data_IF_282372712173
#
_entry.id   IF_282372712173
#
_cell.length_a   1.000
_cell.length_b   1.000
_cell.length_c   1.000
_cell.angle_alpha   90.00
_cell.angle_beta   90.00
_cell.angle_gamma   90.00
#
_symmetry.space_group_name_H-M   'P 1'
#
loop_
_entity.id
_entity.type
_entity.pdbx_description
1 polymer ?
#
# COMPACT_ATOMS: atom_id res chain seq x y z
N UNK A 1 -32.56 -5.10 -36.26
CA UNK A 1 -34.48 -4.75 -36.17
C UNK A 1 -34.68 -6.55 -36.10
N UNK A 2 -35.36 -7.31 -34.83
CA UNK A 2 -35.74 -6.64 -33.36
C UNK A 2 -36.00 -8.47 -32.85
N UNK A 3 -35.72 -7.91 -31.92
CA UNK A 3 -36.39 -8.34 -30.34
C UNK A 3 -37.01 -9.52 -30.99
N UNK A 4 -37.22 -10.87 -29.59
CA UNK A 4 -37.82 -11.04 -28.86
C UNK A 4 -37.79 -12.33 -27.98
N UNK A 5 -37.65 -12.17 -26.54
CA UNK A 5 -38.16 -13.62 -26.23
C UNK A 5 -36.77 -14.21 -25.33
N UNK A 6 -36.70 -14.14 -23.85
CA UNK A 6 -36.20 -14.64 -22.58
C UNK A 6 -37.12 -14.50 -21.29
N UNK A 7 -37.93 -15.44 -21.16
CA UNK A 7 -38.21 -15.95 -20.04
C UNK A 7 -37.95 -14.86 -18.67
N UNK A 8 -39.30 -14.86 -17.96
CA UNK A 8 -39.13 -14.74 -16.80
C UNK A 8 -39.50 -16.01 -15.81
N UNK A 9 -38.57 -16.12 -14.65
CA UNK A 9 -38.74 -17.15 -13.80
C UNK A 9 -39.06 -16.54 -12.53
N UNK A 10 -40.73 -17.16 -12.40
CA UNK A 10 -41.02 -16.36 -10.76
C UNK A 10 -41.16 -17.89 -9.82
N UNK A 11 -40.52 -17.53 -8.73
CA UNK A 11 -40.61 -18.46 -7.72
C UNK A 11 -41.23 -17.83 -6.71
N UNK A 12 -42.19 -18.74 -6.88
CA UNK A 12 -43.87 -18.67 -5.78
C UNK A 12 -43.10 -19.81 -4.73
N UNK A 13 -42.20 -18.94 -3.50
CA UNK A 13 -42.29 -20.20 -2.63
C UNK A 13 -43.57 -20.24 -1.63
N UNK A 14 -44.30 -20.85 -1.91
CA UNK A 14 -45.62 -21.34 -0.89
C UNK A 14 -44.89 -22.66 0.25
N UNK A 15 -45.15 -21.73 1.46
CA UNK A 15 -45.43 -22.71 2.51
C UNK A 15 -46.96 -22.47 3.57
N UNK A 16 -47.20 -23.95 2.95
CA UNK A 16 -48.15 -24.43 3.49
C UNK A 16 -47.92 -25.87 4.34
N UNK A 17 -47.73 -25.81 5.66
CA UNK A 17 -48.38 -27.38 6.35
C UNK A 17 -46.87 -28.01 6.86
N UNK A 18 -46.75 -28.05 8.37
CA UNK A 18 -47.26 -28.85 8.82
C UNK A 18 -46.77 -29.13 11.04
N UNK A 19 -48.46 -29.00 11.52
CA UNK A 19 -48.71 -28.93 12.99
C UNK A 19 -48.24 -30.64 13.14
N UNK A 20 -47.49 -31.23 14.15
CA UNK A 20 -47.02 -32.15 14.27
C UNK A 20 -46.04 -32.46 15.27
N UNK A 21 -46.28 -32.59 17.00
CA UNK A 21 -45.86 -33.61 17.60
C UNK A 21 -44.51 -33.74 17.87
N UNK A 22 -44.11 -33.98 18.90
CA UNK A 22 -43.35 -35.08 19.34
C UNK A 22 -41.99 -35.69 19.66
N UNK A 23 -41.20 -35.30 20.90
CA UNK A 23 -39.87 -35.48 21.12
C UNK A 23 -39.65 -36.82 21.19
N UNK A 24 -38.21 -37.06 20.77
CA UNK A 24 -37.64 -38.17 22.22
C UNK A 24 -36.39 -37.81 22.16
N UNK A 25 -35.18 -38.00 23.37
CA UNK A 25 -33.81 -37.87 23.43
C UNK A 25 -33.47 -39.61 22.78
N UNK A 26 -31.92 -39.38 22.11
CA UNK A 26 -31.34 -40.75 22.31
C UNK A 26 -30.29 -40.27 21.92
N UNK A 27 -29.34 -40.31 22.95
CA UNK A 27 -27.65 -40.16 22.74
C UNK A 27 -27.20 -41.38 22.22
N UNK A 28 -26.31 -41.43 20.90
CA UNK A 28 -25.04 -42.00 21.12
C UNK A 28 -23.64 -41.43 20.57
N UNK A 29 -22.97 -41.21 21.29
CA UNK A 29 -21.37 -40.86 20.71
C UNK A 29 -21.13 -42.49 20.06
N UNK A 30 -20.30 -42.24 18.66
CA UNK A 30 -19.45 -43.01 17.52
C UNK A 30 -18.53 -42.53 17.44
N UNK A 31 -17.41 -43.10 17.22
CA UNK A 31 -16.27 -43.11 16.97
C UNK A 31 -15.92 -42.64 15.17
N UNK A 32 -14.86 -41.83 14.79
CA UNK A 32 -14.48 -41.89 13.51
C UNK A 32 -13.92 -43.19 13.11
N UNK A 33 -13.81 -43.05 11.62
CA UNK A 33 -12.61 -43.69 11.45
C UNK A 33 -11.86 -42.57 9.90
N UNK A 34 -10.82 -42.28 10.23
CA UNK A 34 -10.29 -41.97 8.49
C UNK A 34 -9.80 -42.62 7.65
N UNK A 35 -10.12 -42.61 6.33
CA UNK A 35 -9.17 -43.18 5.90
C UNK A 35 -8.72 -42.52 4.32
N UNK A 36 -7.21 -42.61 4.27
CA UNK A 36 -6.53 -43.48 3.09
C UNK A 36 -6.49 -42.33 1.98
N UNK A 37 -4.99 -41.64 1.74
CA UNK A 37 -4.32 -41.84 0.17
C UNK A 37 -4.06 -42.84 -0.35
N UNK A 38 -4.28 -43.06 -1.44
CA UNK A 38 -3.04 -43.12 -2.43
C UNK A 38 -3.23 -42.80 -3.99
N UNK A 39 -2.77 -42.83 -5.34
CA UNK A 39 -1.52 -42.83 -5.10
C UNK A 39 -0.70 -41.88 -6.51
N UNK A 40 0.63 -41.60 -6.76
CA UNK A 40 1.05 -41.29 -7.86
C UNK A 40 0.75 -41.79 -8.81
N UNK A 41 0.55 -41.41 -10.48
CA UNK A 41 1.06 -41.85 -11.42
C UNK A 41 2.18 -40.76 -12.40
N UNK A 42 3.02 -41.36 -13.15
CA UNK A 42 3.30 -40.76 -14.35
C UNK A 42 2.71 -40.83 -15.68
N UNK A 43 3.08 -39.76 -16.25
CA UNK A 43 3.16 -39.90 -17.94
C UNK A 43 3.70 -38.26 -18.43
N UNK A 44 4.70 -38.13 -18.75
CA UNK A 44 5.33 -38.57 -20.05
C UNK A 44 4.41 -38.69 -21.45
N UNK A 45 4.23 -37.55 -21.83
CA UNK A 45 3.98 -37.21 -23.24
C UNK A 45 4.81 -36.04 -23.83
N UNK A 46 5.86 -35.67 -25.04
CA UNK A 46 6.55 -35.60 -25.90
C UNK A 46 5.64 -34.82 -26.63
N UNK A 47 6.81 -33.58 -27.22
CA UNK A 47 6.14 -32.89 -28.32
C UNK A 47 5.76 -31.65 -28.19
N UNK A 48 6.49 -30.49 -28.82
CA UNK A 48 7.39 -30.58 -30.30
C UNK A 48 8.35 -28.93 -30.28
N UNK A 49 9.09 -29.02 -30.24
CA UNK A 49 10.02 -28.10 -31.30
C UNK A 49 9.50 -26.87 -31.76
N UNK A 50 9.68 -25.78 -31.81
CA UNK A 50 10.19 -24.48 -32.69
C UNK A 50 10.82 -23.75 -32.34
N UNK A 51 12.08 -23.91 -32.97
CA UNK A 51 13.57 -23.02 -33.31
C UNK A 51 13.58 -22.41 -34.04
N UNK A 52 13.12 -21.06 -33.88
CA UNK A 52 13.23 -19.95 -35.63
C UNK A 52 14.25 -19.60 -35.39
N UNK A 53 15.38 -20.66 -36.78
CA UNK A 53 16.74 -19.61 -36.49
C UNK A 53 17.19 -18.50 -37.48
N UNK A 54 17.86 -17.15 -37.52
CA UNK A 54 17.96 -16.31 -38.49
C UNK A 54 19.67 -16.32 -38.56
N UNK A 55 20.06 -16.70 -39.35
CA UNK A 55 20.98 -16.80 -40.23
C UNK A 55 21.25 -16.19 -41.22
N UNK A 56 22.81 -15.37 -41.09
CA UNK A 56 23.21 -14.87 -42.03
C UNK A 56 24.00 -13.14 -42.36
N UNK A 57 24.69 -12.49 -42.57
CA UNK A 57 25.96 -12.62 -43.33
C UNK A 57 27.03 -11.65 -42.98
N UNK A 58 28.21 -12.30 -43.36
CA UNK A 58 29.31 -11.41 -43.03
C UNK A 58 29.82 -11.87 -44.98
N UNK A 59 30.27 -10.86 -45.44
CA UNK A 59 31.25 -10.89 -46.70
C UNK A 59 32.31 -10.28 -46.11
N UNK A 60 33.10 -11.32 -46.75
CA UNK A 60 34.96 -11.03 -46.64
C UNK A 60 34.99 -11.22 -48.78
N UNK A 61 35.44 -10.19 -48.72
CA UNK A 61 35.87 -9.89 -50.11
C UNK A 61 37.62 -10.16 -50.16
N UNK A 62 38.48 -11.28 -50.98
CA UNK A 62 39.80 -11.56 -51.09
C UNK A 62 39.98 -10.86 -52.30
N UNK A 63 40.89 -10.40 -52.54
CA UNK A 63 41.70 -9.91 -54.50
C UNK A 63 42.54 -9.91 -54.29
N UNK A 64 43.15 -10.71 -55.04
CA UNK A 64 44.46 -10.92 -55.32
C UNK A 64 45.06 -10.84 -56.51
N UNK A 65 46.07 -9.83 -56.67
CA UNK A 65 47.02 -9.40 -58.24
C UNK A 65 48.37 -9.21 -58.45
N UNK A 66 48.49 -10.00 -58.67
CA UNK A 66 50.86 -10.10 -59.17
C UNK A 66 51.15 -8.93 -59.33
N UNK A 67 52.60 -8.84 -58.72
CA UNK A 67 53.77 -8.27 -59.05
C UNK A 67 54.27 -7.24 -60.40
N UNK A 68 54.95 -6.74 -60.01
CA UNK A 68 56.17 -6.82 -60.49
C UNK A 68 57.34 -5.91 -59.93
N UNK A 69 59.07 -6.29 -59.79
CA UNK A 69 59.98 -5.90 -59.41
C UNK A 69 60.87 -5.07 -60.09
N UNK A 70 61.12 -3.83 -58.83
CA UNK A 70 62.19 -3.31 -59.49
C UNK A 70 62.80 -2.43 -58.15
N UNK A 71 64.60 -2.36 -58.32
CA UNK A 71 65.51 -2.04 -57.37
C UNK A 71 65.63 -0.68 -57.81
N UNK A 72 65.32 -0.03 -56.34
CA UNK A 72 66.16 1.06 -55.96
C UNK A 72 66.84 1.56 -54.52
N UNK A 73 67.86 1.63 -54.02
CA UNK A 73 68.24 2.57 -53.54
C UNK A 73 67.48 2.82 -51.53
N UNK A 74 68.43 2.51 -51.04
CA UNK A 74 68.59 2.92 -49.48
C UNK A 74 68.36 4.46 -49.91
N UNK A 75 67.57 5.25 -48.91
CA UNK A 75 67.85 6.02 -48.48
C UNK A 75 67.31 6.44 -46.86
N UNK A 76 67.57 6.75 -46.10
CA UNK A 76 66.65 6.90 -44.69
C UNK A 76 66.29 8.07 -44.71
N UNK A 77 64.86 7.60 -44.48
CA UNK A 77 63.54 8.54 -44.77
C UNK A 77 63.45 8.70 -43.30
N UNK A 78 63.96 10.29 -42.96
CA UNK A 78 63.10 10.76 -41.22
C UNK A 78 61.89 10.31 -41.42
N UNK A 79 61.70 9.26 -40.07
CA UNK A 79 60.02 9.61 -39.57
C UNK A 79 59.37 10.45 -39.60
N UNK A 80 58.71 11.35 -40.59
CA UNK A 80 57.91 12.20 -39.77
C UNK A 80 56.77 11.73 -38.84
N UNK A 81 56.73 12.18 -37.46
CA UNK A 81 56.02 11.94 -36.41
C UNK A 81 54.84 12.71 -37.13
N UNK A 82 53.75 11.66 -37.59
CA UNK A 82 52.35 11.90 -37.91
C UNK A 82 51.45 12.00 -36.90
N UNK A 83 51.42 13.23 -36.25
CA UNK A 83 50.26 13.56 -34.96
C UNK A 83 49.49 12.50 -34.91
N UNK A 84 49.40 12.08 -34.28
CA UNK A 84 48.15 11.11 -33.57
C UNK A 84 46.42 11.74 -34.03
N UNK A 85 45.74 11.05 -34.51
CA UNK A 85 44.68 11.31 -34.96
C UNK A 85 43.70 10.96 -33.44
N UNK A 86 43.10 11.98 -33.12
CA UNK A 86 41.90 12.19 -32.12
C UNK A 86 41.41 11.36 -32.36
N UNK A 87 40.92 10.59 -30.89
CA UNK A 87 40.03 9.44 -31.16
C UNK A 87 39.24 9.12 -29.42
N UNK A 88 38.33 8.43 -29.12
CA UNK A 88 37.67 8.02 -28.17
C UNK A 88 37.30 6.58 -28.06
N UNK A 89 37.19 6.15 -26.22
CA UNK A 89 36.35 4.77 -26.10
C UNK A 89 35.77 5.25 -24.90
N UNK A 90 34.73 4.36 -24.85
CA UNK A 90 33.66 3.87 -24.02
C UNK A 90 33.66 2.76 -23.19
N UNK A 91 33.53 2.38 -22.21
CA UNK A 91 33.48 1.16 -21.37
C UNK A 91 31.86 1.37 -20.28
N UNK A 92 31.41 0.93 -20.86
CA UNK A 92 29.96 0.66 -20.12
C UNK A 92 29.53 -0.95 -19.05
N UNK A 93 29.85 -1.63 -19.59
CA UNK A 93 29.58 -3.18 -18.90
C UNK A 93 30.74 -3.20 -17.59
N UNK A 94 30.21 -3.71 -16.79
CA UNK A 94 31.27 -4.08 -15.74
C UNK A 94 32.08 -4.83 -16.09
N UNK A 95 33.18 -4.55 -15.47
CA UNK A 95 34.60 -5.70 -15.54
C UNK A 95 35.88 -5.20 -15.79
N UNK A 96 36.72 -5.87 -16.00
CA UNK A 96 38.16 -5.47 -16.42
C UNK A 96 38.80 -5.07 -17.67
N UNK A 97 39.20 -4.24 -18.56
CA UNK A 97 39.37 -4.31 -19.64
C UNK A 97 40.81 -3.69 -19.71
N UNK A 98 41.34 -3.87 -20.72
CA UNK A 98 42.83 -3.12 -20.99
C UNK A 98 42.75 -1.83 -22.00
N UNK A 99 43.23 -1.23 -22.21
CA UNK A 99 43.38 -0.22 -23.02
C UNK A 99 45.00 0.46 -23.45
N UNK A 100 45.26 0.26 -24.62
CA UNK A 100 46.79 0.76 -25.09
C UNK A 100 46.68 1.76 -25.68
N UNK A 101 47.87 2.63 -24.72
CA UNK A 101 48.21 4.31 -25.69
C UNK A 101 48.42 4.25 -27.20
N UNK A 102 47.83 4.80 -27.85
CA UNK A 102 48.36 4.77 -29.32
C UNK A 102 49.68 5.72 -29.21
N UNK A 103 50.00 5.59 -30.44
CA UNK A 103 51.87 5.92 -30.45
C UNK A 103 51.35 7.33 -30.55
N UNK A 104 52.25 8.13 -30.03
CA UNK A 104 52.11 9.49 -30.42
C UNK A 104 51.07 10.10 -29.55
N UNK A 105 50.64 9.50 -28.69
CA UNK A 105 49.87 9.91 -27.54
C UNK A 105 49.78 10.01 -26.13
N UNK A 106 50.37 11.34 -25.60
CA UNK A 106 50.96 11.42 -24.41
C UNK A 106 50.29 11.78 -23.45
N UNK A 107 48.95 12.26 -23.33
CA UNK A 107 48.05 12.80 -22.51
C UNK A 107 46.56 12.34 -22.89
N UNK A 108 45.93 12.24 -22.21
CA UNK A 108 44.58 11.67 -21.91
C UNK A 108 43.23 12.14 -21.05
N UNK A 109 42.04 12.81 -21.79
CA UNK A 109 40.92 13.30 -20.74
C UNK A 109 40.48 11.75 -20.39
N UNK A 110 39.93 11.59 -19.32
CA UNK A 110 39.20 10.28 -18.76
C UNK A 110 37.85 10.62 -18.06
N UNK A 111 37.17 10.20 -18.08
CA UNK A 111 35.38 10.44 -17.44
C UNK A 111 35.16 9.33 -16.87
N UNK A 112 34.61 9.35 -15.56
CA UNK A 112 34.62 7.67 -14.80
C UNK A 112 33.49 8.07 -13.68
N UNK A 113 32.53 7.01 -13.68
CA UNK A 113 31.34 7.15 -13.04
C UNK A 113 31.31 5.74 -12.16
N UNK A 114 31.34 5.74 -11.50
CA UNK A 114 31.12 4.44 -10.25
C UNK A 114 29.79 3.77 -10.31
N UNK A 115 29.23 2.31 -10.00
CA UNK A 115 28.12 2.08 -10.32
C UNK A 115 27.68 2.57 -8.93
N UNK A 116 25.99 2.75 -9.20
CA UNK A 116 24.88 3.13 -8.11
C UNK A 116 25.21 1.82 -7.04
N UNK A 117 24.50 2.85 -5.71
CA UNK A 117 24.20 1.45 -4.64
C UNK A 117 22.66 1.22 -4.61
N UNK A 118 22.60 0.09 -3.90
CA UNK A 118 20.56 -0.56 -4.20
C UNK A 118 20.29 -0.44 -3.15
N UNK A 119 18.89 0.17 -3.17
CA UNK A 119 18.04 0.37 -2.13
C UNK A 119 18.18 -0.73 -1.38
N UNK A 120 17.89 -1.08 0.45
CA UNK A 120 17.80 -2.38 0.87
C UNK A 120 16.46 -2.02 1.13
N UNK A 121 16.36 -3.75 0.96
CA UNK A 121 14.80 -4.26 0.85
C UNK A 121 14.64 -4.79 2.66
N UNK A 122 14.18 -3.65 3.46
CA UNK A 122 13.65 -3.72 4.48
C UNK A 122 12.61 -3.03 4.80
N UNK A 123 11.49 -3.14 3.59
CA UNK A 123 9.87 -2.93 4.26
C UNK A 123 9.50 -3.06 5.56
N UNK A 124 9.75 -2.26 6.90
CA UNK A 124 9.23 -2.43 7.47
C UNK A 124 7.69 -2.36 7.27
N UNK A 125 6.73 -3.32 7.68
CA UNK A 125 5.37 -3.22 7.43
C UNK A 125 4.85 -2.50 9.04
N UNK A 126 4.04 -0.93 8.76
CA UNK A 126 3.99 -0.67 10.13
C UNK A 126 2.24 -0.96 10.17
N UNK A 127 1.89 -1.53 11.37
CA UNK A 127 0.59 -2.03 11.50
C UNK A 127 0.02 -0.76 12.19
N UNK A 128 -1.31 -0.01 11.58
CA UNK A 128 -1.52 1.04 12.21
C UNK A 128 -3.23 0.84 12.29
N UNK A 129 -3.71 0.90 13.71
CA UNK A 129 -5.28 0.81 14.05
C UNK A 129 -5.86 1.79 13.81
N UNK A 130 -6.82 2.14 12.99
CA UNK A 130 -7.49 3.31 12.52
C UNK A 130 -9.04 2.61 12.98
N UNK A 131 -9.95 4.02 13.12
CA UNK A 131 -11.43 3.89 13.78
C UNK A 131 -11.76 5.11 12.54
N UNK A 132 -13.04 4.22 11.90
CA UNK A 132 -14.30 5.21 11.17
C UNK A 132 -15.50 5.25 12.17
N UNK A 133 -16.18 6.26 12.00
CA UNK A 133 -17.21 6.46 13.09
C UNK A 133 -18.13 7.30 12.17
N UNK A 134 -19.31 6.61 12.10
CA UNK A 134 -20.89 7.23 11.31
C UNK A 134 -22.10 7.48 12.44
N UNK A 135 -22.28 8.48 12.44
CA UNK A 135 -23.22 8.69 13.44
C UNK A 135 -24.51 9.65 13.30
N UNK A 136 -24.40 10.46 12.25
CA UNK A 136 -25.72 10.92 11.39
C UNK A 136 -26.88 10.34 10.57
N UNK A 137 -27.55 10.34 10.90
CA UNK A 137 -28.75 9.18 10.52
C UNK A 137 -28.58 9.44 8.37
N UNK A 138 -28.51 8.47 8.03
CA UNK A 138 -28.83 8.28 6.33
C UNK A 138 -27.73 7.22 6.06
N UNK A 139 -27.49 6.95 4.71
CA UNK A 139 -26.76 6.18 4.01
C UNK A 139 -25.68 6.28 3.33
N UNK A 140 -24.61 5.62 3.53
CA UNK A 140 -22.85 5.55 2.93
C UNK A 140 -22.63 5.01 2.50
N UNK A 141 -20.87 5.41 2.05
CA UNK A 141 -20.26 3.89 1.13
C UNK A 141 -19.28 3.87 1.78
N UNK A 142 -18.49 3.09 2.80
CA UNK A 142 -17.14 2.94 2.82
C UNK A 142 -16.10 1.97 2.01
N UNK A 143 -15.23 2.08 1.66
CA UNK A 143 -14.74 1.66 1.11
C UNK A 143 -12.86 1.14 1.77
N UNK A 144 -13.05 -0.46 1.24
CA UNK A 144 -12.37 -0.74 2.29
C UNK A 144 -10.79 -0.64 1.93
N UNK A 145 -9.74 0.20 2.93
CA UNK A 145 -8.69 0.21 2.09
C UNK A 145 -7.51 -0.54 1.45
N UNK A 146 -6.35 -0.02 0.75
CA UNK A 146 -5.23 -0.92 0.78
C UNK A 146 -4.68 -1.54 1.62
N UNK A 147 -4.60 -2.90 1.65
CA UNK A 147 -3.52 -3.50 2.73
C UNK A 147 -4.64 -3.94 3.58
N UNK A 148 -5.97 -3.82 3.43
CA UNK A 148 -6.56 -4.14 4.87
C UNK A 148 -7.73 -5.61 4.45
N UNK A 149 -7.66 -6.69 5.27
CA UNK A 149 -8.21 -7.86 4.70
C UNK A 149 -9.15 -7.91 6.13
N UNK A 150 -9.20 -7.82 7.38
CA UNK A 150 -10.02 -7.79 8.12
C UNK A 150 -10.78 -6.45 8.83
N UNK A 151 -12.09 -6.01 9.03
CA UNK A 151 -12.62 -5.52 9.35
C UNK A 151 -13.47 -5.48 10.99
N UNK A 152 -13.57 -5.02 12.02
CA UNK A 152 -13.79 -5.17 13.22
C UNK A 152 -15.34 -4.18 13.19
N UNK A 153 -16.63 -4.38 13.33
CA UNK A 153 -17.58 -3.46 12.97
C UNK A 153 -18.44 -3.72 14.20
N UNK A 154 -18.81 -2.83 14.82
CA UNK A 154 -19.79 -2.85 15.95
C UNK A 154 -21.46 -1.35 15.43
N UNK A 155 -22.44 -2.18 15.15
CA UNK A 155 -23.71 -1.66 14.60
C UNK A 155 -24.83 -1.67 16.08
N UNK A 156 -25.30 -0.17 16.15
CA UNK A 156 -26.19 0.25 17.64
C UNK A 156 -27.18 0.75 16.45
N UNK A 157 -28.41 0.15 16.65
CA UNK A 157 -30.18 0.99 16.16
C UNK A 157 -30.24 2.41 16.78
N UNK A 158 -31.09 3.69 16.22
CA UNK A 158 -32.07 4.31 16.81
C UNK A 158 -32.67 3.59 17.98
N UNK A 159 -32.88 4.57 18.77
CA UNK A 159 -33.18 4.82 20.23
C UNK A 159 -34.79 4.94 19.53
N UNK A 160 -35.93 4.25 20.14
CA UNK A 160 -37.31 4.53 20.16
C UNK A 160 -37.76 6.45 20.82
N UNK A 161 -38.13 7.16 20.64
CA UNK A 161 -38.73 8.50 21.18
C UNK A 161 -39.52 7.91 22.39
N UNK A 162 -39.42 8.55 23.16
CA UNK A 162 -40.37 8.52 24.84
C UNK A 162 -41.75 8.44 24.74
N UNK A 163 -43.04 8.07 25.20
CA UNK A 163 -44.22 8.35 25.21
C UNK A 163 -44.98 9.74 25.29
N UNK A 164 -45.89 10.52 25.03
CA UNK A 164 -46.77 11.47 25.43
C UNK A 164 -47.29 11.11 26.79
N UNK A 165 -47.15 11.80 27.81
CA UNK A 165 -47.92 11.48 29.09
C UNK A 165 -49.45 12.88 29.50
N UNK A 166 -50.21 12.16 30.55
CA UNK A 166 -50.87 12.95 30.97
C UNK A 166 -51.02 12.65 32.67
N UNK A 167 -50.32 13.85 33.08
CA UNK A 167 -49.97 13.35 35.09
C UNK A 167 -51.25 14.75 35.33
N UNK A 168 -52.08 14.57 35.30
CA UNK A 168 -53.06 14.89 36.10
C UNK A 168 -53.41 13.58 37.51
N UNK A 169 -54.44 14.29 38.30
CA UNK A 169 -54.57 13.39 39.39
C UNK A 169 -54.71 11.41 39.31
N UNK A 170 -55.43 11.48 37.71
CA UNK A 170 -56.06 10.13 36.96
C UNK A 170 -55.36 9.93 36.23
N UNK A 171 -54.05 10.33 35.15
CA UNK A 171 -53.43 9.68 34.27
C UNK A 171 -51.84 9.42 34.44
N UNK A 172 -51.62 8.56 34.05
CA UNK A 172 -50.53 8.23 34.13
C UNK A 172 -49.63 8.98 33.12
N UNK A 173 -47.92 9.14 33.59
CA UNK A 173 -46.91 9.90 32.59
C UNK A 173 -46.91 9.00 31.40
N UNK A 174 -46.05 9.60 30.71
CA UNK A 174 -45.07 8.69 29.50
C UNK A 174 -44.29 7.90 29.69
N UNK A 175 -44.10 6.22 29.52
CA UNK A 175 -43.27 5.78 29.09
C UNK A 175 -42.03 5.89 28.33
N UNK A 176 -40.79 5.63 29.34
CA UNK A 176 -39.09 5.85 28.40
C UNK A 176 -39.41 5.34 27.13
N UNK A 177 -38.88 5.40 25.79
CA UNK A 177 -38.82 5.23 24.51
C UNK A 177 -37.33 3.78 25.09
N UNK A 178 -37.43 2.80 24.38
CA UNK A 178 -36.57 1.69 24.21
C UNK A 178 -34.96 2.19 23.65
N UNK A 179 -34.16 1.56 23.92
CA UNK A 179 -32.80 1.53 23.13
C UNK A 179 -32.66 0.99 21.70
N UNK A 180 -32.09 1.27 21.09
CA UNK A 180 -32.11 0.23 19.84
C UNK A 180 -30.55 -0.53 20.43
N UNK A 181 -31.24 -1.73 18.89
CA UNK A 181 -30.11 -3.18 19.39
C UNK A 181 -28.68 -2.87 19.31
N UNK A 182 -27.97 -3.48 19.46
CA UNK A 182 -26.36 -3.57 19.32
C UNK A 182 -25.88 -5.19 18.37
N UNK A 183 -25.05 -5.07 17.54
CA UNK A 183 -24.64 -5.98 16.93
C UNK A 183 -22.73 -5.70 17.06
N UNK A 184 -22.33 -6.47 16.83
CA UNK A 184 -20.73 -6.53 16.81
C UNK A 184 -20.41 -8.05 15.80
N UNK A 185 -18.95 -7.57 14.79
CA UNK A 185 -18.84 -9.18 14.43
C UNK A 185 -17.26 -8.19 13.74
N UNK A 186 -16.44 -9.39 13.35
CA UNK A 186 -15.05 -8.98 12.73
C UNK A 186 -15.60 -10.23 11.11
N UNK A 187 -15.07 -9.06 10.17
CA UNK A 187 -15.34 -9.44 9.33
C UNK A 187 -14.17 -9.38 8.04
N UNK A 188 -14.23 -10.33 7.23
CA UNK A 188 -12.92 -10.84 6.26
C UNK A 188 -13.18 -10.04 5.11
N UNK A 189 -12.28 -9.05 5.13
CA UNK A 189 -12.81 -8.01 3.28
C UNK A 189 -12.09 -8.27 1.66
N UNK A 190 -11.91 -7.91 0.85
CA UNK A 190 -10.87 -7.64 0.07
C UNK A 190 -10.73 -5.89 -0.07
N UNK A 191 -8.97 -5.65 -0.22
CA UNK A 191 -9.36 -4.31 -0.47
C UNK A 191 -9.51 -3.37 -1.72
N UNK A 192 -10.49 -2.61 -1.61
CA UNK A 192 -11.04 -1.81 -2.71
C UNK A 192 -12.52 -2.19 -2.71
N UNK A 193 -12.76 -3.12 -1.95
CA UNK A 193 -14.48 -3.48 -1.81
C UNK A 193 -15.07 -2.44 -0.67
N UNK A 194 -16.32 -1.89 -1.88
CA UNK A 194 -17.49 -1.05 -1.47
C UNK A 194 -18.62 -1.81 -0.83
N UNK A 195 -18.57 -1.04 0.91
CA UNK A 195 -19.61 -2.09 1.58
C UNK A 195 -20.68 -0.73 1.98
N UNK A 196 -22.07 -1.05 1.76
CA UNK A 196 -22.66 0.18 1.94
C UNK A 196 -22.97 0.08 3.74
N UNK A 197 -23.46 1.33 4.37
CA UNK A 197 -23.81 1.60 5.31
C UNK A 197 -24.82 2.53 5.75
N UNK A 198 -25.50 1.66 6.42
CA UNK A 198 -26.68 2.58 7.20
C UNK A 198 -26.85 3.20 8.71
N UNK A 199 -26.69 4.32 9.01
CA UNK A 199 -27.46 4.67 10.30
C UNK A 199 -28.72 4.94 10.50
N UNK A 200 -28.93 4.43 11.45
CA UNK A 200 -30.84 4.48 11.87
C UNK A 200 -31.08 5.60 12.35
N UNK A 201 -31.82 6.09 12.00
CA UNK A 201 -31.93 7.69 12.62
C UNK A 201 -33.06 7.56 14.30
N UNK A 202 -33.26 8.26 15.64
CA UNK A 202 -33.84 7.92 16.54
C UNK A 202 -35.20 7.92 15.99
N UNK A 203 -35.84 7.82 16.71
CA UNK A 203 -37.31 7.67 16.99
C UNK A 203 -38.16 9.14 17.19
N UNK A 204 -38.51 9.61 16.22
CA UNK A 204 -39.49 10.66 17.08
C UNK A 204 -40.12 10.72 18.16
N UNK A 205 -40.17 11.87 19.41
CA UNK A 205 -40.60 12.20 20.54
C UNK A 205 -42.38 11.74 20.59
N UNK A 206 -43.21 11.28 21.25
CA UNK A 206 -44.57 11.09 21.15
C UNK A 206 -45.42 12.82 21.58
N UNK A 207 -46.24 12.81 21.97
CA UNK A 207 -47.00 13.77 22.25
C UNK A 207 -47.71 14.04 23.43
N UNK A 208 -47.67 14.89 23.86
CA UNK A 208 -48.54 14.98 25.11
C UNK A 208 -49.55 15.62 24.56
N UNK A 209 -50.78 15.10 24.62
CA UNK A 209 -52.24 15.15 24.39
C UNK A 209 -52.92 14.68 25.32
N UNK A 210 -54.23 15.09 25.76
CA UNK A 210 -55.30 14.77 26.60
C UNK A 210 -56.30 14.03 25.29
N UNK A 211 -57.00 13.33 25.20
CA UNK A 211 -56.63 11.93 25.32
C UNK A 211 -57.33 11.37 23.62
N UNK A 212 -56.52 10.21 22.99
CA UNK A 212 -55.21 9.70 23.86
C UNK A 212 -53.79 10.10 23.81
N UNK A 213 -53.09 9.99 24.50
CA UNK A 213 -51.35 10.57 23.82
C UNK A 213 -51.04 9.84 23.16
N UNK A 214 -50.37 10.19 22.28
CA UNK A 214 -49.63 9.50 21.10
C UNK A 214 -47.87 8.73 21.58
N UNK A 215 -48.25 7.54 21.64
CA UNK A 215 -46.64 7.04 21.76
C UNK A 215 -45.53 7.52 21.06
N UNK A 216 -44.23 7.47 21.39
CA UNK A 216 -42.93 7.81 20.79
C UNK A 216 -42.60 6.62 19.10
N UNK A 217 -42.24 7.37 18.11
CA UNK A 217 -42.00 6.41 17.34
C UNK A 217 -40.33 5.58 17.52
N UNK A 218 -41.08 4.44 16.42
CA UNK A 218 -39.64 4.17 16.41
C UNK A 218 -38.27 4.17 16.19
N UNK A 219 -37.35 3.65 15.99
CA UNK A 219 -35.85 3.98 16.06
C UNK A 219 -35.75 3.44 15.13
N UNK A 220 -34.56 4.18 13.71
CA UNK A 220 -34.05 3.32 12.60
C UNK A 220 -33.50 2.00 12.89
N UNK A 221 -33.23 1.37 11.89
CA UNK A 221 -32.01 0.00 11.98
C UNK A 221 -30.75 0.97 11.29
N UNK A 222 -29.82 0.35 11.84
CA UNK A 222 -28.12 0.70 11.40
C UNK A 222 -27.78 -0.69 10.62
N UNK A 223 -26.99 -0.73 10.00
CA UNK A 223 -26.16 -1.52 9.48
C UNK A 223 -25.03 -1.63 8.57
N UNK A 224 -24.38 -2.50 8.13
CA UNK A 224 -22.49 -2.61 8.19
C UNK A 224 -22.81 -3.78 6.56
N UNK A 225 -23.04 -3.57 5.41
CA UNK A 225 -23.82 -4.65 4.40
C UNK A 225 -24.39 -4.93 4.89
N UNK A 226 -24.75 -6.13 4.43
CA UNK A 226 -25.63 -7.53 4.75
C UNK A 226 -25.04 -8.33 5.98
N UNK A 227 -24.12 -7.98 6.84
CA UNK A 227 -23.74 -9.08 7.49
C UNK A 227 -23.54 -9.08 8.68
N UNK A 228 -23.99 -7.09 9.14
CA UNK A 228 -24.12 -6.47 10.44
C UNK A 228 -25.20 -5.68 10.55
N UNK A 229 -26.09 -5.77 11.42
CA UNK A 229 -27.61 -5.14 11.38
C UNK A 229 -27.61 -4.68 13.08
N UNK A 230 -28.21 -3.83 13.06
CA UNK A 230 -28.99 -3.98 14.26
C UNK A 230 -30.55 -2.99 14.46
N UNK A 231 -31.50 -3.43 14.59
CA UNK A 231 -32.78 -2.77 14.79
C UNK A 231 -33.41 -1.71 15.79
N UNK A 232 -33.75 -0.80 15.31
CA UNK A 232 -34.02 0.38 16.39
C UNK A 232 -34.97 0.01 17.10
N UNK A 233 -35.05 0.72 18.47
CA UNK A 233 -35.79 0.60 19.32
C UNK A 233 -37.76 0.75 19.01
N UNK A 234 -37.89 -0.40 19.65
CA UNK A 234 -39.31 -0.73 19.14
C UNK A 234 -40.54 -0.58 20.49
N UNK A 235 -41.68 0.08 20.10
CA UNK A 235 -42.65 -0.05 21.19
C UNK A 235 -43.22 -1.71 21.63
N UNK A 236 -43.42 -0.91 23.56
CA UNK A 236 -43.52 -2.48 23.90
C UNK A 236 -44.64 -3.23 23.27
N UNK A 237 -45.75 -2.90 23.01
CA UNK A 237 -46.78 -3.51 22.52
C UNK A 237 -46.87 -4.02 21.21
N UNK A 238 -45.59 -3.94 20.73
CA UNK A 238 -45.20 -5.20 19.15
C UNK A 238 -45.03 -6.34 19.76
N UNK A 239 -45.30 -7.66 19.71
CA UNK A 239 -44.74 -9.01 20.07
C UNK A 239 -44.07 -9.14 18.32
N UNK A 240 -42.60 -9.54 19.31
CA UNK A 240 -41.61 -9.00 17.43
C UNK A 240 -40.34 -8.23 17.89
N UNK A 241 -40.71 -7.86 18.96
CA UNK A 241 -39.65 -6.61 19.45
C UNK A 241 -38.45 -7.50 19.81
N UNK A 242 -37.31 -7.67 18.49
CA UNK A 242 -36.46 -8.11 18.87
C UNK A 242 -35.24 -8.24 19.84
N UNK A 243 -35.39 -8.77 21.01
CA UNK A 243 -34.56 -8.63 21.86
C UNK A 243 -33.01 -9.59 20.94
N UNK A 244 -32.48 -8.84 20.19
CA UNK A 244 -31.03 -8.72 20.17
C UNK A 244 -30.46 -8.13 21.61
N UNK A 245 -30.50 -9.10 22.75
CA UNK A 245 -29.38 -9.34 23.88
C UNK A 245 -29.28 -8.34 24.55
N UNK A 246 -28.99 -6.78 24.08
CA UNK A 246 -28.60 -6.01 25.07
C UNK A 246 -29.16 -4.39 25.29
N UNK A 247 -30.65 -4.53 24.42
CA UNK A 247 -30.88 -2.67 24.80
C UNK A 247 -31.86 -2.99 26.11
N UNK A 248 -31.56 -2.14 26.76
CA UNK A 248 -31.98 -1.75 27.95
C UNK A 248 -33.42 -1.70 27.85
N UNK A 249 -34.65 -1.83 28.05
CA UNK A 249 -35.82 -1.25 28.26
C UNK A 249 -35.62 0.25 28.91
N UNK A 250 -36.84 0.88 28.66
CA UNK A 250 -36.93 2.44 29.42
C UNK A 250 -37.72 2.19 30.37
N UNK A 251 -37.40 2.68 31.57
CA UNK A 251 -38.31 2.77 32.91
C UNK A 251 -39.51 3.22 32.83
N UNK A 252 -40.28 2.76 33.37
CA UNK A 252 -41.96 3.10 33.26
C UNK A 252 -41.82 4.49 34.57
N UNK A 253 -42.46 5.29 34.39
CA UNK A 253 -42.87 6.40 35.42
C UNK A 253 -43.02 5.89 36.16
N UNK A 254 -42.16 5.83 37.67
CA UNK A 254 -42.77 5.09 38.97
C UNK A 254 -43.42 6.09 39.77
N UNK A 255 -44.37 7.00 39.42
CA UNK A 255 -44.75 8.31 39.66
C UNK A 255 -45.50 8.84 38.86
N UNK A 256 -46.59 9.49 39.49
CA UNK A 256 -47.99 10.07 38.86
C UNK A 256 -47.35 11.95 38.19
N UNK A 257 -46.12 11.70 38.50
CA UNK A 257 -45.28 13.51 38.64
C UNK A 257 -43.63 12.99 37.65
N UNK A 258 -43.41 11.83 37.59
CA UNK A 258 -42.31 11.28 37.13
C UNK A 258 -42.10 10.81 35.89
N UNK A 259 -41.45 11.54 34.91
CA UNK A 259 -41.70 10.87 33.19
C UNK A 259 -41.07 9.56 33.52
N UNK A 260 -41.13 8.57 33.03
CA UNK A 260 -40.50 7.46 32.12
C UNK A 260 -39.16 7.61 31.95
N UNK A 261 -37.77 7.14 32.40
CA UNK A 261 -36.35 7.57 31.82
C UNK A 261 -36.09 7.00 30.49
N UNK A 262 -35.85 7.28 29.07
CA UNK A 262 -35.62 6.60 28.20
C UNK A 262 -34.46 5.28 28.43
N UNK A 263 -34.31 4.30 27.62
CA UNK A 263 -33.41 3.30 27.85
C UNK A 263 -32.00 3.57 27.52
N UNK A 264 -31.23 3.22 28.51
CA UNK A 264 -29.54 3.32 28.34
C UNK A 264 -29.05 3.00 27.36
N UNK A 265 -27.99 3.39 26.74
CA UNK A 265 -27.50 3.55 25.35
C UNK A 265 -26.15 2.31 25.80
N UNK A 266 -25.13 1.31 25.16
CA UNK A 266 -24.06 0.71 24.96
C UNK A 266 -23.09 1.39 25.03
N UNK A 267 -23.36 2.99 23.99
CA UNK A 267 -22.13 3.81 23.57
C UNK A 267 -22.52 5.13 23.59
N UNK A 268 -22.13 5.92 24.38
CA UNK A 268 -22.30 7.59 24.92
C UNK A 268 -23.16 7.79 24.68
N UNK A 269 -24.89 7.30 24.77
CA UNK A 269 -25.63 7.45 24.07
C UNK A 269 -26.29 7.79 22.83
N UNK A 270 -25.05 6.86 21.81
CA UNK A 270 -25.88 6.22 20.67
C UNK A 270 -27.41 5.34 20.90
N UNK A 271 -28.63 5.24 20.41
CA UNK A 271 -29.42 4.44 20.26
C UNK A 271 -30.24 4.63 21.63
N UNK A 272 -29.44 5.97 22.47
CA UNK A 272 -30.68 5.71 23.94
C UNK A 272 -32.07 5.79 23.40
N UNK A 273 -32.86 5.34 24.51
CA UNK A 273 -33.92 5.85 24.27
C UNK A 273 -34.82 7.51 24.31
N UNK A 274 -35.71 7.81 24.27
CA UNK A 274 -36.19 9.29 24.86
C UNK A 274 -37.01 8.96 26.04
N UNK A 275 -37.19 10.27 27.12
CA UNK A 275 -37.31 10.37 28.10
C UNK A 275 -38.99 10.47 27.67
N UNK A 276 -39.93 10.09 28.31
CA UNK A 276 -41.15 10.44 28.30
C UNK A 276 -41.69 11.44 29.01
N UNK A 277 -43.14 11.53 28.39
CA UNK A 277 -43.63 13.04 28.73
C UNK A 277 -44.54 13.41 29.77
N UNK A 278 -44.77 14.39 30.61
CA UNK A 278 -46.20 14.85 31.34
C UNK A 278 -45.93 16.15 31.06
N UNK A 279 -47.87 15.95 31.07
CA UNK A 279 -48.44 17.38 30.47
C UNK A 279 -49.50 17.46 31.83
N UNK A 280 -49.69 18.83 32.58
CA UNK A 280 -50.68 18.66 34.21
C UNK A 280 -49.79 19.24 34.79
N UNK A 281 -49.17 19.00 35.41
CA UNK A 281 -48.53 19.67 37.14
C UNK A 281 -47.51 20.81 36.95
N UNK A 282 -46.83 21.33 37.97
CA UNK A 282 -45.78 22.40 37.93
C UNK A 282 -44.21 21.30 38.03
N UNK A 283 -44.40 20.44 36.36
CA UNK A 283 -43.25 20.76 35.93
C UNK A 283 -43.14 19.47 34.79
N UNK A 284 -44.09 20.32 33.77
CA UNK A 284 -44.61 19.93 32.53
C UNK A 284 -43.36 18.95 31.45
N UNK A 285 -43.09 17.82 31.56
CA UNK A 285 -42.19 17.06 30.68
C UNK A 285 -42.55 16.82 29.56
N UNK A 286 -41.63 17.98 28.64
CA UNK A 286 -42.33 16.99 26.95
C UNK A 286 -41.52 15.65 26.65
N UNK A 287 -41.84 14.85 26.14
CA UNK A 287 -40.85 13.88 25.82
C UNK A 287 -40.20 14.19 24.57
N UNK A 288 -39.00 13.60 24.60
CA UNK A 288 -37.70 13.49 24.07
C UNK A 288 -37.80 12.52 22.81
N UNK A 289 -37.08 12.65 21.58
CA UNK A 289 -36.71 12.04 20.65
C UNK A 289 -35.69 10.50 21.34
N UNK A 290 -35.57 9.64 20.39
CA UNK A 290 -34.36 8.53 20.54
C UNK A 290 -33.18 8.99 20.51
N UNK A 291 -32.32 8.68 20.41
CA UNK A 291 -31.15 8.79 19.91
C UNK A 291 -30.85 8.16 18.84
N UNK A 292 -29.82 9.05 17.57
CA UNK A 292 -29.75 7.95 16.82
C UNK A 292 -28.51 7.11 16.71
N UNK A 293 -29.06 6.06 16.00
CA UNK A 293 -28.00 4.75 15.89
C UNK A 293 -26.05 5.08 15.47
N UNK A 294 -25.71 4.11 15.29
CA UNK A 294 -23.94 4.38 14.93
C UNK A 294 -23.58 3.13 14.53
N UNK A 295 -22.49 2.86 13.56
CA UNK A 295 -22.09 2.39 12.81
C UNK A 295 -20.22 2.73 13.28
N UNK A 296 -19.04 1.92 13.98
CA UNK A 296 -17.86 2.18 14.40
C UNK A 296 -17.45 0.64 13.42
N UNK A 297 -16.45 0.95 12.71
CA UNK A 297 -15.27 0.16 11.86
C UNK A 297 -14.01 0.35 12.41
N UNK A 298 -13.34 -0.36 12.98
CA UNK A 298 -11.84 -0.39 13.64
C UNK A 298 -11.65 -1.62 12.43
N UNK A 299 -9.70 -1.42 12.11
CA UNK A 299 -9.15 -1.68 10.67
C UNK A 299 -7.74 -1.80 10.92
N UNK A 300 -6.84 -2.65 11.00
CA UNK A 300 -5.77 -2.82 10.87
C UNK A 300 -4.97 -2.13 9.37
N UNK A 301 -4.93 -1.13 9.20
CA UNK A 301 -3.82 -0.75 7.73
C UNK A 301 -2.70 -1.04 7.57
N UNK A 302 -2.26 -1.91 7.12
CA UNK A 302 -0.66 -2.18 6.96
C UNK A 302 -0.19 -1.32 5.68
N UNK A 303 1.06 -0.37 6.03
CA UNK A 303 1.19 0.39 4.96
C UNK A 303 2.81 -0.19 5.27
N UNK A 304 2.94 -0.50 3.48
CA UNK A 304 4.55 -0.75 3.17
C UNK A 304 4.99 0.96 3.06
N UNK A 305 6.11 1.17 3.94
CA UNK A 305 7.49 1.91 3.79
C UNK A 305 7.87 1.16 2.76
N UNK A 306 8.34 2.27 1.33
CA UNK A 306 9.10 1.27 0.76
C UNK A 306 10.78 2.35 1.59
N UNK A 307 11.71 1.33 1.87
CA UNK A 307 13.30 1.39 2.31
C UNK A 307 13.99 2.23 0.91
N UNK A 308 14.48 3.42 1.83
CA UNK A 308 15.47 4.55 1.47
C UNK A 308 16.05 3.79 -0.07
N UNK A 309 16.07 4.63 -1.24
CA UNK A 309 16.85 4.09 -2.27
C UNK A 309 18.12 4.40 -2.41
N UNK A 310 19.00 3.38 -2.87
CA UNK A 310 20.61 3.72 -2.56
C UNK A 310 20.87 5.06 -3.14
N UNK A 311 22.34 5.34 -3.25
CA UNK A 311 22.99 6.62 -3.25
C UNK A 311 23.76 6.30 -4.66
N UNK A 312 23.29 6.67 -5.68
CA UNK A 312 24.10 7.01 -7.00
C UNK A 312 25.52 6.92 -7.05
N UNK A 313 26.42 6.62 -8.18
CA UNK A 313 28.08 6.52 -8.00
C UNK A 313 28.98 7.84 -8.53
N UNK A 314 29.66 7.78 -8.04
CA UNK A 314 30.44 9.05 -7.54
C UNK A 314 30.86 9.42 -9.18
N UNK A 315 30.59 10.69 -9.86
CA UNK A 315 31.58 11.19 -11.10
C UNK A 315 32.96 11.65 -11.54
N UNK A 316 33.71 11.44 -11.70
CA UNK A 316 35.08 11.55 -11.42
C UNK A 316 35.63 12.39 -13.31
N UNK A 317 35.76 13.44 -13.56
CA UNK A 317 36.93 13.97 -14.62
C UNK A 317 38.24 14.45 -14.36
N UNK A 318 38.85 13.91 -14.79
CA UNK A 318 40.58 13.68 -15.28
C UNK A 318 40.93 14.51 -16.95
N UNK A 319 41.02 15.75 -16.43
CA UNK A 319 41.93 16.09 -17.88
C UNK A 319 43.29 16.00 -18.17
N UNK A 320 44.03 15.67 -19.18
CA UNK A 320 45.56 15.65 -19.23
C UNK A 320 46.40 14.86 -18.50
N UNK A 321 45.57 13.30 -18.68
CA UNK A 321 46.42 12.56 -17.72
C UNK A 321 47.62 12.13 -18.30
N UNK A 322 48.73 11.78 -17.65
CA UNK A 322 50.09 11.55 -18.62
C UNK A 322 49.60 10.32 -18.65
N UNK A 323 49.97 9.84 -19.83
CA UNK A 323 50.23 8.40 -20.52
C UNK A 323 51.19 8.02 -21.52
N UNK A 324 52.11 7.17 -21.71
CA UNK A 324 53.42 6.15 -21.68
C UNK A 324 52.48 5.73 -23.53
N UNK A 325 52.84 6.01 -24.83
CA UNK A 325 52.72 5.14 -26.21
C UNK A 325 53.05 3.84 -25.93
N UNK A 326 51.92 3.16 -26.76
CA UNK A 326 52.30 1.77 -26.40
C UNK A 326 52.18 1.37 -25.19
N UNK A 327 51.73 1.63 -24.15
CA UNK A 327 51.37 1.03 -22.73
C UNK A 327 50.07 0.72 -22.46
N UNK A 328 49.85 -0.22 -21.93
CA UNK A 328 48.72 -1.21 -21.66
C UNK A 328 48.25 -0.42 -20.17
N UNK A 329 46.95 0.29 -20.21
CA UNK A 329 46.72 0.85 -19.21
C UNK A 329 45.18 -0.07 -18.60
N UNK A 330 45.10 -0.57 -17.44
CA UNK A 330 43.85 -1.26 -16.96
C UNK A 330 42.54 -0.19 -16.36
N UNK A 331 42.00 -1.16 -16.97
CA UNK A 331 40.38 0.31 -17.19
C UNK A 331 38.96 -0.92 -16.27
N UNK A 332 38.53 -0.40 -15.00
CA UNK A 332 37.78 -0.84 -14.55
C UNK A 332 36.55 -0.13 -14.62
N UNK A 333 35.20 -0.77 -14.83
CA UNK A 333 34.03 -0.02 -14.70
C UNK A 333 33.25 -1.23 -13.70
N UNK A 334 32.74 0.05 -12.91
CA UNK A 334 32.61 -0.79 -11.62
C UNK A 334 30.67 -1.48 -11.27
N UNK A 335 30.58 -2.27 -11.00
CA UNK A 335 28.99 -2.91 -11.23
C UNK A 335 28.14 -1.87 -10.32
N UNK A 336 26.69 -1.93 -10.29
CA UNK A 336 25.74 -1.32 -9.60
C UNK A 336 25.71 -2.16 -8.61
N UNK A 337 25.30 -1.52 -7.28
CA UNK A 337 25.22 -2.63 -6.11
C UNK A 337 23.57 -3.20 -6.40
N UNK A 338 23.36 -4.43 -5.42
CA UNK A 338 22.32 -5.45 -5.60
C UNK A 338 22.04 -5.83 -4.11
N UNK A 339 20.85 -5.39 -3.72
CA UNK A 339 20.63 -5.62 -2.36
C UNK A 339 20.94 -5.49 -0.82
N UNK A 340 20.95 -3.67 -1.26
CA UNK A 340 21.40 -3.20 -0.28
C UNK A 340 23.15 -3.33 -0.28
N UNK A 341 23.65 -3.57 -1.17
CA UNK A 341 25.17 -3.29 -1.20
C UNK A 341 25.73 -2.33 -2.28
N UNK A 342 26.63 -1.65 -1.54
CA UNK A 342 27.13 -0.55 -2.43
C UNK A 342 27.67 -0.92 -3.70
N UNK A 343 27.49 -0.26 -4.90
CA UNK A 343 28.29 0.09 -6.16
C UNK A 343 29.76 -0.29 -5.82
N UNK A 344 30.54 -0.96 -6.60
CA UNK A 344 31.52 -0.94 -7.15
C UNK A 344 32.58 0.71 -7.86
N UNK A 345 33.64 0.47 -7.73
CA UNK A 345 33.95 1.53 -8.27
C UNK A 345 34.80 1.47 -9.62
N UNK A 346 34.77 2.78 -10.90
CA UNK A 346 35.22 2.81 -11.89
C UNK A 346 36.53 3.57 -11.74
N UNK A 347 37.54 2.79 -12.84
CA UNK A 347 39.12 3.99 -12.29
C UNK A 347 39.64 2.90 -13.65
N UNK A 348 40.39 4.23 -13.69
CA UNK A 348 41.51 3.72 -15.14
C UNK A 348 43.13 4.11 -14.88
N UNK A 349 44.05 3.24 -14.63
CA UNK A 349 45.53 3.23 -14.55
C UNK A 349 46.11 3.74 -13.66
N UNK A 350 45.56 1.56 -12.65
CA UNK A 350 46.16 1.93 -11.65
C UNK A 350 45.72 2.71 -10.33
N UNK A 351 44.67 3.15 -10.40
CA UNK A 351 43.79 4.12 -9.64
C UNK A 351 44.49 5.70 -9.78
N UNK A 352 45.02 5.58 -11.41
CA UNK A 352 44.90 7.04 -11.08
C UNK A 352 43.77 8.26 -11.46
N UNK A 353 42.62 7.74 -12.00
CA UNK A 353 41.40 7.92 -11.99
C UNK A 353 40.45 6.75 -11.58
N UNK A 354 39.51 7.73 -10.15
CA UNK A 354 38.83 6.47 -9.42
C UNK A 354 37.47 7.52 -8.61
N UNK A 355 36.37 6.66 -9.48
CA UNK A 355 34.93 7.05 -9.90
C UNK A 355 34.27 6.28 -8.42
N UNK A 356 34.33 6.25 -7.18
CA UNK A 356 34.10 5.73 -6.03
C UNK A 356 32.64 5.11 -6.26
N UNK A 357 32.08 3.72 -6.15
CA UNK A 357 30.67 3.39 -6.42
C UNK A 357 29.79 4.03 -5.31
N UNK A 358 28.36 4.16 -5.54
CA UNK A 358 27.42 4.28 -4.60
C UNK A 358 27.46 3.44 -3.41
N UNK A 359 26.82 4.35 -2.52
CA UNK A 359 26.69 4.12 -0.43
C UNK A 359 25.54 3.01 -0.95
N UNK A 360 25.06 1.57 -0.72
CA UNK A 360 24.00 1.10 -0.22
C UNK A 360 23.17 1.87 1.17
N UNK A 361 21.79 2.08 0.42
CA UNK A 361 20.84 2.80 1.23
C UNK A 361 20.75 2.13 2.81
N UNK A 362 21.45 2.70 3.43
CA UNK A 362 20.79 1.92 4.75
C UNK A 362 19.60 1.93 5.28
N UNK A 363 19.49 0.49 6.44
CA UNK A 363 17.60 0.42 6.69
C UNK A 363 17.59 1.37 7.33
N UNK A 364 17.29 2.77 7.30
CA UNK A 364 17.25 3.69 8.29
C UNK A 364 15.86 4.06 8.34
N UNK A 365 15.38 3.70 9.41
CA UNK A 365 13.66 4.14 10.52
C UNK A 365 13.43 5.41 9.14
N UNK A 366 12.06 4.96 8.78
CA UNK A 366 11.17 5.65 7.99
C UNK A 366 10.60 6.93 8.57
N UNK A 367 11.46 7.86 8.54
CA UNK A 367 11.27 9.82 8.98
C UNK A 367 11.14 10.16 7.62
N UNK A 368 9.47 10.66 7.59
CA UNK A 368 9.14 10.99 6.70
C UNK A 368 9.23 12.49 5.58
N UNK A 369 11.06 12.27 5.85
CA UNK A 369 11.32 13.74 4.88
C UNK A 369 11.95 12.93 3.16
N UNK A 370 10.95 13.89 2.45
CA UNK A 370 11.32 13.59 1.47
C UNK A 370 12.86 14.15 1.02
N UNK A 371 13.75 13.27 0.03
CA UNK A 371 14.74 13.32 -0.30
C UNK A 371 14.83 13.65 -1.57
N UNK A 372 14.86 15.12 -1.27
CA UNK A 372 15.26 16.44 -2.67
C UNK A 372 17.14 16.36 -2.45
N UNK A 373 17.35 15.31 -3.20
CA UNK A 373 19.12 15.44 -3.46
C UNK A 373 19.37 17.12 -4.07
N UNK A 374 19.37 18.11 -3.27
CA UNK A 374 19.95 19.13 -3.84
C UNK A 374 20.86 19.24 -4.75
N UNK A 375 21.26 19.70 -5.90
CA UNK A 375 22.71 19.79 -6.42
C UNK A 375 23.50 20.89 -5.94
N UNK A 376 24.41 20.77 -4.84
CA UNK A 376 25.09 21.54 -4.88
C UNK A 376 26.00 22.12 -5.71
N UNK A 377 26.11 23.61 -5.86
CA UNK A 377 27.00 24.16 -6.70
C UNK A 377 28.17 24.54 -5.87
N UNK A 378 29.49 24.08 -5.57
CA UNK A 378 30.60 24.65 -5.50
C UNK A 378 31.95 24.80 -6.81
N UNK A 379 32.70 25.89 -6.10
CA UNK A 379 34.22 25.65 -7.33
C UNK A 379 34.39 24.89 -6.84
N UNK A 380 35.72 23.92 -7.59
CA UNK A 380 37.04 23.20 -7.36
C UNK A 380 38.16 23.69 -6.92
N UNK A 381 39.03 22.73 -5.75
CA UNK A 381 39.95 23.73 -5.47
C UNK A 381 41.00 22.33 -5.73
N UNK A 382 42.41 22.20 -6.23
CA UNK A 382 43.08 21.83 -6.88
C UNK A 382 44.03 20.54 -6.04
N UNK A 383 44.02 20.36 -4.78
CA UNK A 383 44.99 19.79 -4.02
C UNK A 383 44.05 18.63 -3.09
N UNK A 384 43.89 17.52 -2.95
CA UNK A 384 43.51 16.54 -1.90
C UNK A 384 43.92 15.20 -3.30
N UNK A 385 44.87 14.55 -1.95
CA UNK A 385 45.14 13.15 -2.07
C UNK A 385 43.84 12.45 -1.74
N UNK A 386 43.23 11.22 -1.95
CA UNK A 386 42.04 9.95 -1.43
C UNK A 386 42.59 9.57 -0.64
N UNK A 387 41.84 9.72 0.73
CA UNK A 387 41.65 9.81 1.97
C UNK A 387 40.47 8.63 2.28
N UNK A 388 40.45 7.41 2.44
CA UNK A 388 39.39 6.53 3.01
C UNK A 388 38.42 7.28 3.17
N UNK A 389 37.19 7.04 2.84
CA UNK A 389 35.57 7.75 3.24
C UNK A 389 35.46 7.01 4.64
N UNK A 390 36.00 7.28 6.14
CA UNK A 390 35.41 6.86 7.05
C UNK A 390 34.11 7.38 7.65
N UNK A 391 33.47 6.36 8.19
CA UNK A 391 32.23 7.05 8.76
C UNK A 391 32.50 8.09 9.51
N UNK A 392 31.66 9.06 9.83
CA UNK A 392 31.94 10.03 10.74
C UNK A 392 31.66 11.70 9.94
N UNK A 393 30.70 12.21 10.76
CA UNK A 393 29.98 13.55 10.33
C UNK A 393 30.93 14.81 10.86
N UNK A 394 31.93 15.27 9.62
CA UNK A 394 32.73 16.67 10.20
C UNK A 394 32.95 17.32 8.60
N UNK A 395 32.93 18.70 9.05
CA UNK A 395 33.38 18.86 7.02
C UNK A 395 34.06 18.40 6.38
N UNK A 396 34.81 18.15 4.86
CA UNK A 396 35.47 18.83 4.33
C UNK A 396 34.64 19.00 2.76
N UNK A 397 35.05 19.55 2.31
CA UNK A 397 33.55 20.08 0.79
C UNK A 397 34.39 19.67 -0.17
N UNK A 398 34.51 18.65 -0.50
CA UNK A 398 35.01 18.34 -1.94
C UNK A 398 33.78 18.21 -3.45
N UNK A 399 33.71 19.09 -3.72
CA UNK A 399 32.23 19.10 -4.71
C UNK A 399 32.43 18.12 -6.47
N UNK A 400 31.68 16.90 -5.18
CA UNK A 400 31.80 15.61 -6.71
C UNK A 400 30.30 15.89 -7.16
N UNK A 401 30.07 16.59 -8.40
CA UNK A 401 28.70 16.57 -9.27
C UNK A 401 28.52 15.07 -9.41
N UNK A 402 27.89 13.92 -8.67
CA UNK A 402 26.88 13.26 -8.75
C UNK A 402 26.16 12.97 -10.05
N UNK A 403 26.25 12.68 -11.18
CA UNK A 403 25.81 12.34 -12.41
C UNK A 403 25.23 10.68 -12.65
N UNK A 404 24.55 9.95 -11.35
CA UNK A 404 24.02 9.00 -11.73
C UNK A 404 22.50 8.66 -11.39
N UNK A 405 22.34 7.54 -12.84
CA UNK A 405 20.41 7.24 -12.30
C UNK A 405 20.40 6.88 -11.42
N UNK A 406 19.81 7.43 -10.52
CA UNK A 406 18.84 7.21 -9.39
C UNK A 406 18.14 5.48 -9.53
N UNK A 407 18.00 4.37 -9.20
CA UNK A 407 17.24 3.62 -9.42
C UNK A 407 15.56 3.66 -8.67
N UNK A 408 14.67 4.71 -9.62
CA UNK A 408 13.47 4.47 -9.13
C UNK A 408 12.91 3.39 -8.58
N UNK A 409 13.02 3.37 -7.03
CA UNK A 409 12.26 2.43 -6.10
C UNK A 409 11.34 2.02 -6.42
N UNK A 410 11.47 0.56 -6.94
CA UNK A 410 9.25 0.25 -7.61
C UNK A 410 8.91 -0.80 -6.00
N UNK A 411 8.14 0.68 -5.37
CA UNK A 411 8.01 0.58 -3.79
C UNK A 411 6.75 -1.74 -4.20
N UNK A 412 6.23 -1.54 -4.98
CA UNK A 412 5.48 -3.07 -5.84
C UNK A 412 6.00 -4.19 -5.81
N UNK A 413 7.45 -4.05 -6.48
CA UNK A 413 7.92 -5.60 -7.35
C UNK A 413 8.94 -6.15 -5.91
N UNK A 414 8.69 -7.51 -5.78
CA UNK A 414 9.22 -7.99 -5.39
C UNK A 414 11.20 -8.35 -6.07
N UNK A 415 11.11 -7.35 -6.37
CA UNK A 415 12.44 -7.69 -7.28
C UNK A 415 13.05 -6.65 -6.81
N UNK A 416 14.71 -6.35 -6.29
CA UNK A 416 15.29 -6.00 -5.77
C UNK A 416 15.81 -4.61 -7.12
N UNK A 417 15.59 -3.26 -6.78
CA UNK A 417 15.94 -2.42 -8.21
C UNK A 417 17.46 -2.66 -8.09
N UNK A 418 18.04 -3.13 -9.45
CA UNK A 418 19.33 -3.02 -9.66
C UNK A 418 19.72 -2.33 -9.76
N UNK A 419 20.67 -1.74 -9.39
CA UNK A 419 21.43 0.23 -9.32
C UNK A 419 22.35 0.17 -10.67
N UNK A 420 22.39 1.06 -11.49
CA UNK A 420 23.02 1.41 -12.35
C UNK A 420 24.35 1.27 -12.82
N UNK A 421 25.32 0.30 -13.43
CA UNK A 421 26.21 0.00 -13.76
C UNK A 421 26.89 1.68 -13.51
N UNK A 422 28.77 1.39 -13.57
CA UNK A 422 29.72 2.41 -13.87
C UNK A 422 29.91 2.51 -14.98
N UNK A 423 30.34 3.45 -15.64
CA UNK A 423 31.09 3.91 -16.72
C UNK A 423 32.77 4.07 -16.84
N UNK A 424 33.55 4.13 -17.85
CA UNK A 424 34.80 4.71 -18.03
C UNK A 424 34.65 5.46 -19.76
N UNK A 425 35.27 6.46 -19.64
CA UNK A 425 35.38 7.16 -21.06
C UNK A 425 36.50 7.78 -21.19
N UNK A 426 37.15 7.21 -22.20
CA UNK A 426 39.08 7.59 -22.80
C UNK A 426 38.71 8.63 -24.03
N UNK A 427 39.31 9.55 -24.19
CA UNK A 427 39.42 10.70 -25.18
C UNK A 427 41.05 11.08 -25.11
N UNK A 428 41.45 10.76 -26.26
CA UNK A 428 42.78 11.81 -26.88
C UNK A 428 42.95 12.92 -27.88
N UNK A 429 43.86 13.61 -28.64
CA UNK A 429 44.33 14.32 -29.71
C UNK A 429 45.35 14.44 -29.89
#
# INVERSE_FOLDING_TARGET
>A
MSQSTVIAVVVIVVFLGALGFGGYEVYQQYYAPSPSTPPKHSSTTSSSNSSSSSSNSSSSSSNSGSSRSSNSSSSSSSSSSSSPSPGSKLYQNPGVYSWTCPEGVTTVDVVAVGGGGSGGVSGSYTTNTQTKTYTTPGSYTFVVPSGVTQLDVSVVGGGQGGDGGYCSGFGGSGNGGSSGGYSHATLNVSPGNEIAVVVGSGGSPGINRYPPPASGGAGGTSSFGDSVSATGGQHWDEPGSGTTSEGNEGQQGNSAFTSGLGGESVFDGYGAGGNGGCLGSNGDSSPTAGGNGVVMIQYNATFSTCGGGGSSGTYVSAKSVSVVPGTSYSVVVGAGGTGGQNGEASTFGNQVVVAPGGLAGSAGSSSNGSAAASPGKGVPSADSVPGNAGNGASGGSAVYQSYGAGSDGACDSNSPATAGNGMVYVSWS
#
